data_IF_243687436540
#
_entry.id   IF_243687436540
#
_cell.length_a   1.000
_cell.length_b   1.000
_cell.length_c   1.000
_cell.angle_alpha   90.00
_cell.angle_beta   90.00
_cell.angle_gamma   90.00
#
_symmetry.space_group_name_H-M   'P 1'
#
loop_
_entity.id
_entity.type
_entity.pdbx_description
1 polymer ?
#
# COMPACT_ATOMS: atom_id res chain seq x y z
N UNK A 1 11.63 -32.87 11.74
CA UNK A 1 10.35 -32.96 11.90
C UNK A 1 9.62 -31.81 11.92
N UNK A 2 8.85 -30.88 10.39
CA UNK A 2 8.03 -29.89 10.37
C UNK A 2 7.01 -30.34 10.89
N UNK A 3 6.30 -29.95 12.32
CA UNK A 3 4.98 -29.86 13.31
C UNK A 3 3.70 -29.32 12.35
N UNK A 4 2.98 -30.49 11.58
CA UNK A 4 1.60 -29.71 11.32
C UNK A 4 1.19 -28.71 12.11
N UNK A 5 1.08 -27.71 11.89
CA UNK A 5 0.39 -26.92 11.92
C UNK A 5 -1.37 -27.01 12.77
N UNK A 6 -1.35 -26.94 14.01
CA UNK A 6 -3.45 -27.20 14.40
C UNK A 6 -3.80 -26.86 15.63
N UNK A 7 -4.85 -26.87 15.78
CA UNK A 7 -5.39 -25.71 16.86
C UNK A 7 -4.66 -26.58 18.13
N UNK A 8 -4.49 -25.59 19.08
CA UNK A 8 -3.49 -26.13 20.59
C UNK A 8 -2.39 -26.47 20.38
N UNK A 9 -1.55 -26.41 19.14
CA UNK A 9 -0.45 -26.88 18.73
C UNK A 9 0.56 -25.34 19.41
N UNK A 10 1.97 -25.41 19.52
CA UNK A 10 2.79 -24.55 19.30
C UNK A 10 3.40 -24.33 18.00
N UNK A 11 3.34 -22.73 18.32
CA UNK A 11 4.26 -22.24 16.65
C UNK A 11 5.05 -21.07 16.86
N UNK A 12 6.21 -21.08 16.19
CA UNK A 12 7.26 -20.00 16.51
C UNK A 12 6.57 -18.36 15.47
N UNK A 13 6.44 -17.50 15.85
CA UNK A 13 5.50 -16.68 15.64
C UNK A 13 6.49 -15.15 16.02
N UNK A 14 6.18 -13.83 15.26
CA UNK A 14 6.15 -12.56 15.62
C UNK A 14 5.25 -12.06 16.68
N UNK A 15 5.37 -11.71 17.80
CA UNK A 15 4.65 -10.99 18.83
C UNK A 15 4.37 -9.58 18.59
N UNK A 16 3.40 -8.92 18.30
CA UNK A 16 3.27 -7.47 18.28
C UNK A 16 3.64 -6.75 19.52
N UNK A 17 3.42 -7.26 20.42
CA UNK A 17 3.51 -6.93 22.15
C UNK A 17 4.74 -7.13 22.65
N UNK A 18 5.52 -8.17 22.38
CA UNK A 18 6.97 -8.09 22.85
C UNK A 18 7.91 -8.15 21.92
N UNK A 19 7.46 -7.55 20.11
CA UNK A 19 8.46 -7.22 19.63
C UNK A 19 9.66 -8.06 18.98
N UNK A 20 9.20 -9.71 19.25
CA UNK A 20 10.25 -10.67 19.09
C UNK A 20 9.18 -11.88 18.32
N UNK A 21 10.49 -12.66 17.96
CA UNK A 21 9.39 -14.29 17.70
C UNK A 21 9.83 -14.82 18.96
N UNK A 22 8.50 -15.40 19.08
CA UNK A 22 8.13 -16.63 20.27
C UNK A 22 7.34 -17.58 20.43
N UNK A 23 7.36 -18.26 21.34
CA UNK A 23 6.53 -19.15 21.24
C UNK A 23 5.14 -18.95 21.69
N UNK A 24 3.79 -19.12 20.43
CA UNK A 24 2.35 -18.72 20.13
C UNK A 24 1.96 -20.32 20.40
N UNK A 25 0.27 -20.14 20.61
CA UNK A 25 -0.25 -21.37 21.07
C UNK A 25 -1.73 -20.81 19.92
N UNK A 26 -1.73 -21.72 19.23
CA UNK A 26 -2.45 -21.56 17.95
C UNK A 26 -3.99 -21.54 18.41
N UNK A 27 -4.77 -20.75 18.42
CA UNK A 27 -6.13 -20.75 18.66
C UNK A 27 -7.20 -21.25 18.01
N UNK A 28 -6.86 -20.71 16.39
CA UNK A 28 -7.42 -20.40 15.20
C UNK A 28 -7.26 -20.88 13.95
N UNK A 29 -7.60 -21.59 13.29
CA UNK A 29 -7.17 -22.05 11.44
C UNK A 29 -8.18 -21.57 10.95
N UNK A 30 -7.67 -21.20 9.88
CA UNK A 30 -8.72 -20.57 8.35
C UNK A 30 -7.79 -21.96 7.47
N UNK A 31 -8.74 -22.78 7.05
CA UNK A 31 -7.84 -23.92 6.09
C UNK A 31 -6.81 -24.65 6.48
N UNK A 32 -5.49 -24.38 5.63
CA UNK A 32 -4.45 -24.74 6.35
C UNK A 32 -3.07 -23.86 7.22
N UNK A 33 -3.94 -22.69 7.55
CA UNK A 33 -3.04 -21.66 8.12
C UNK A 33 -3.57 -21.31 9.44
N UNK A 34 -2.38 -21.20 10.48
CA UNK A 34 -3.04 -20.11 11.70
C UNK A 34 -3.85 -18.69 11.26
N UNK A 35 -4.86 -18.84 11.86
CA UNK A 35 -5.65 -17.26 11.87
C UNK A 35 -5.01 -16.33 13.10
N UNK A 36 -5.28 -16.92 14.47
CA UNK A 36 -5.15 -16.54 15.81
C UNK A 36 -4.22 -17.09 16.36
N UNK A 37 -3.33 -16.39 17.08
CA UNK A 37 -2.53 -17.34 18.13
C UNK A 37 -2.24 -16.47 19.05
N UNK A 38 -1.91 -16.70 20.23
CA UNK A 38 -1.65 -16.57 21.84
C UNK A 38 -0.52 -16.37 22.18
N UNK A 39 0.63 -15.67 22.10
CA UNK A 39 1.68 -15.76 23.26
C UNK A 39 2.18 -16.09 24.28
N UNK A 40 3.11 -17.48 24.40
CA UNK A 40 3.15 -17.83 25.86
C UNK A 40 3.65 -17.31 26.36
N UNK A 41 4.24 -15.87 26.13
CA UNK A 41 5.50 -15.08 27.08
C UNK A 41 4.26 -14.53 27.81
N UNK A 42 3.90 -13.11 26.68
CA UNK A 42 3.10 -12.00 27.39
C UNK A 42 1.35 -12.21 27.52
N UNK A 43 0.90 -13.60 27.01
CA UNK A 43 -0.57 -14.07 27.20
C UNK A 43 -1.58 -13.30 25.94
N UNK A 44 -0.67 -12.95 25.43
CA UNK A 44 -1.46 -11.67 24.34
C UNK A 44 -1.97 -12.48 22.90
N UNK A 45 -3.17 -11.89 22.56
CA UNK A 45 -3.44 -12.97 21.51
C UNK A 45 -4.12 -11.55 20.45
N UNK A 46 -3.04 -12.27 19.13
CA UNK A 46 -2.86 -11.55 17.72
C UNK A 46 -3.31 -12.55 16.64
N UNK A 47 -3.42 -11.26 15.32
CA UNK A 47 -3.58 -12.03 14.28
C UNK A 47 -1.69 -12.98 14.11
N UNK A 48 -1.96 -14.43 13.52
CA UNK A 48 -0.83 -15.36 12.68
C UNK A 48 0.56 -14.57 12.07
N UNK A 49 1.37 -13.88 12.08
CA UNK A 49 2.60 -13.39 11.29
C UNK A 49 3.70 -14.54 11.78
N UNK A 50 4.19 -15.01 10.41
CA UNK A 50 5.06 -15.99 10.36
C UNK A 50 6.41 -14.85 10.21
N UNK A 51 7.40 -16.33 10.88
CA UNK A 51 8.56 -15.13 11.52
C UNK A 51 9.45 -15.66 10.49
N UNK A 52 8.91 -16.25 9.03
CA UNK A 52 9.83 -16.51 8.04
C UNK A 52 8.61 -16.00 6.87
N UNK A 53 9.55 -15.11 6.10
CA UNK A 53 9.01 -14.61 4.73
C UNK A 53 8.87 -15.88 3.49
N UNK A 54 8.80 -16.81 3.58
CA UNK A 54 8.36 -18.17 2.89
C UNK A 54 7.10 -17.39 2.42
N UNK A 55 7.76 -17.21 0.46
CA UNK A 55 6.67 -17.08 -0.29
C UNK A 55 5.86 -17.90 -1.14
N UNK A 56 4.96 -17.72 -0.24
CA UNK A 56 3.42 -19.06 -0.49
C UNK A 56 2.97 -18.48 -1.49
N UNK A 57 3.50 -19.40 -2.94
CA UNK A 57 2.28 -19.03 -4.12
C UNK A 57 1.32 -19.48 -3.76
N UNK A 58 0.32 -18.81 -4.41
CA UNK A 58 -1.33 -19.00 -3.64
C UNK A 58 -1.68 -18.06 -4.43
N UNK A 59 -2.97 -17.87 -4.71
CA UNK A 59 -3.97 -17.09 -5.93
C UNK A 59 -4.51 -17.02 -4.63
N UNK A 60 -4.47 -15.61 -3.69
CA UNK A 60 -5.23 -14.72 -3.43
C UNK A 60 -4.59 -13.02 -4.52
N UNK A 61 -6.28 -12.77 -4.83
CA UNK A 61 -6.09 -11.46 -5.51
C UNK A 61 -5.63 -10.42 -3.92
N UNK A 62 -5.23 -9.68 -3.38
CA UNK A 62 -5.50 -8.29 -3.21
C UNK A 62 -6.16 -7.51 -4.14
N UNK A 63 -7.10 -6.61 -3.42
CA UNK A 63 -7.14 -5.62 -3.99
C UNK A 63 -6.27 -4.96 -3.32
N UNK A 64 -5.70 -4.08 -4.14
CA UNK A 64 -5.31 -2.61 -3.67
C UNK A 64 -4.24 -2.47 -2.48
N UNK A 65 -2.95 -1.68 -2.66
CA UNK A 65 -2.36 -1.66 -1.13
C UNK A 65 -1.28 -2.64 -1.02
N UNK A 66 -0.32 -2.75 -1.57
CA UNK A 66 1.10 -3.20 -1.56
C UNK A 66 1.96 -3.05 -2.44
N UNK A 67 2.10 -2.43 -3.28
CA UNK A 67 3.43 -1.57 -4.20
C UNK A 67 4.37 -0.93 -2.85
N UNK A 68 4.83 -1.43 -1.88
CA UNK A 68 5.49 -0.47 -0.97
C UNK A 68 7.06 -1.98 -1.29
N UNK A 69 7.62 -2.02 -3.17
CA UNK A 69 8.89 -2.58 -2.80
C UNK A 69 9.61 -2.56 -4.15
N UNK A 70 10.47 -2.15 -4.48
CA UNK A 70 11.55 -1.75 -5.42
C UNK A 70 11.00 -0.94 -6.69
N UNK A 71 11.08 0.18 -6.95
CA UNK A 71 11.82 0.69 -7.78
C UNK A 71 12.31 1.78 -8.04
N UNK A 72 13.64 2.10 -7.92
CA UNK A 72 14.37 3.26 -8.76
C UNK A 72 15.02 2.93 -10.30
N UNK A 73 14.33 3.65 -11.04
CA UNK A 73 14.86 5.25 -11.22
C UNK A 73 13.00 5.53 -12.05
N UNK A 74 12.49 6.11 -11.57
CA UNK A 74 11.94 7.04 -12.03
C UNK A 74 12.26 8.28 -12.93
N UNK A 75 12.53 7.57 -14.05
CA UNK A 75 13.39 9.08 -15.07
C UNK A 75 12.15 8.44 -16.53
N UNK A 76 11.82 7.46 -16.43
CA UNK A 76 11.29 6.96 -18.26
C UNK A 76 9.61 7.43 -18.34
N UNK A 77 8.89 7.85 -17.45
CA UNK A 77 7.35 8.42 -17.43
C UNK A 77 7.22 10.21 -17.73
N UNK A 78 8.07 10.43 -16.72
CA UNK A 78 7.82 12.00 -16.86
C UNK A 78 7.98 12.80 -18.01
N UNK A 79 9.34 12.34 -18.29
CA UNK A 79 10.11 12.97 -19.45
C UNK A 79 9.30 12.77 -21.24
N UNK A 80 8.85 11.58 -20.74
CA UNK A 80 7.74 11.07 -22.29
C UNK A 80 6.28 12.02 -22.17
N UNK A 81 5.80 12.21 -21.10
CA UNK A 81 4.65 12.50 -21.25
C UNK A 81 4.58 14.20 -21.14
N UNK A 82 6.23 15.03 -20.69
CA UNK A 82 6.10 15.99 -21.18
C UNK A 82 7.04 17.00 -22.39
N UNK A 83 7.00 15.71 -22.69
CA UNK A 83 7.51 15.66 -24.29
C UNK A 83 6.29 16.12 -25.36
N UNK A 84 4.80 15.51 -24.83
CA UNK A 84 3.93 15.23 -26.20
C UNK A 84 3.19 17.09 -25.24
N UNK A 85 3.34 17.55 -24.33
CA UNK A 85 2.09 18.00 -23.68
C UNK A 85 2.23 19.81 -23.02
N UNK A 86 2.27 20.44 -23.66
CA UNK A 86 2.26 21.71 -23.85
C UNK A 86 2.21 21.88 -21.83
N UNK A 87 2.99 22.28 -21.17
CA UNK A 87 3.06 23.23 -19.89
C UNK A 87 2.45 24.44 -19.85
N UNK A 88 2.12 25.36 -20.92
CA UNK A 88 1.35 26.92 -20.49
C UNK A 88 0.11 27.03 -20.17
N UNK A 89 -0.66 25.39 -20.19
CA UNK A 89 -1.89 25.01 -19.60
C UNK A 89 -1.86 25.25 -18.51
N UNK A 90 -1.13 24.99 -17.97
CA UNK A 90 -0.68 24.42 -16.40
C UNK A 90 -1.37 25.32 -15.55
N UNK A 91 -2.86 25.13 -15.18
CA UNK A 91 -3.21 25.51 -14.19
C UNK A 91 -3.60 25.17 -12.49
N UNK A 92 -3.27 26.48 -11.74
CA UNK A 92 -2.83 26.48 -10.25
C UNK A 92 -3.89 25.44 -9.77
N UNK A 93 -3.05 24.73 -9.00
CA UNK A 93 -3.94 23.69 -8.14
C UNK A 93 -4.82 24.41 -6.90
N UNK A 94 -5.74 23.80 -7.11
CA UNK A 94 -6.94 24.57 -5.55
C UNK A 94 -7.96 23.38 -5.22
N UNK A 95 -8.44 23.29 -4.28
CA UNK A 95 -8.82 22.04 -3.72
C UNK A 95 -10.55 22.02 -4.08
N UNK A 96 -10.52 23.18 -4.27
CA UNK A 96 -12.06 23.83 -4.73
C UNK A 96 -12.18 23.57 -6.10
N UNK A 97 -11.81 23.60 -6.92
CA UNK A 97 -11.62 23.37 -8.82
C UNK A 97 -11.74 21.93 -9.02
N UNK A 98 -12.16 21.93 -10.45
CA UNK A 98 -12.63 20.73 -10.20
C UNK A 98 -11.63 19.84 -12.16
N UNK A 99 -10.78 18.89 -11.31
CA UNK A 99 -9.90 19.13 -12.98
C UNK A 99 -10.67 17.66 -13.39
N UNK A 100 -10.12 17.36 -14.95
CA UNK A 100 -10.43 16.53 -15.72
C UNK A 100 -9.15 15.56 -15.94
N UNK A 101 -9.40 14.06 -16.45
CA UNK A 101 -8.21 13.14 -16.83
C UNK A 101 -7.72 13.87 -17.87
N UNK A 102 -6.26 14.31 -17.94
CA UNK A 102 -5.54 14.55 -18.89
C UNK A 102 -5.07 15.67 -18.30
N UNK A 103 -5.35 16.77 -17.71
CA UNK A 103 -5.71 18.29 -17.42
C UNK A 103 -4.22 18.76 -16.78
N UNK A 104 -3.43 19.39 -16.64
CA UNK A 104 -2.37 19.94 -16.65
C UNK A 104 -2.68 21.08 -15.09
N UNK A 105 -2.18 20.67 -13.82
CA UNK A 105 -2.05 21.71 -12.99
C UNK A 105 -0.69 21.55 -12.31
N UNK A 106 -0.41 22.83 -11.55
CA UNK A 106 0.78 23.36 -10.77
C UNK A 106 0.75 23.81 -9.47
N UNK A 107 1.37 22.24 -7.94
CA UNK A 107 0.99 22.39 -6.95
C UNK A 107 2.45 23.06 -6.92
N UNK A 108 1.68 23.86 -5.61
CA UNK A 108 2.81 24.73 -4.72
C UNK A 108 3.94 24.05 -4.36
N UNK A 109 3.85 22.21 -3.75
CA UNK A 109 4.79 21.76 -3.37
C UNK A 109 5.22 20.85 -4.18
N UNK A 110 4.67 20.28 -5.29
CA UNK A 110 5.04 19.33 -5.86
C UNK A 110 5.19 19.57 -7.39
N UNK A 111 5.30 20.81 -8.04
CA UNK A 111 5.54 21.42 -8.95
C UNK A 111 4.37 20.93 -10.37
N UNK A 112 4.90 21.17 -11.51
CA UNK A 112 3.36 21.01 -12.46
C UNK A 112 3.59 19.30 -12.53
N UNK A 113 2.27 18.81 -12.90
CA UNK A 113 2.11 17.32 -12.66
C UNK A 113 0.69 17.29 -13.70
N UNK A 114 0.43 16.42 -14.07
CA UNK A 114 -0.93 15.78 -15.19
C UNK A 114 -1.46 15.08 -14.32
N UNK A 115 -2.63 15.14 -14.24
CA UNK A 115 -4.37 14.45 -14.18
C UNK A 115 -3.72 12.85 -15.01
N UNK A 116 -3.74 11.82 -14.06
CA UNK A 116 -3.79 10.26 -15.03
C UNK A 116 -5.20 10.02 -14.88
N UNK A 117 -5.63 10.00 -13.76
CA UNK A 117 -6.72 8.99 -13.29
C UNK A 117 -7.75 10.25 -12.47
N UNK A 118 -9.40 9.75 -12.58
CA UNK A 118 -10.28 10.27 -11.37
C UNK A 118 -10.95 9.64 -10.47
N UNK A 119 -11.06 9.57 -9.26
CA UNK A 119 -12.07 8.73 -8.59
C UNK A 119 -12.75 9.49 -7.95
N UNK A 120 -13.86 10.29 -8.08
CA UNK A 120 -14.82 10.99 -7.47
C UNK A 120 -14.34 12.30 -7.27
N UNK A 121 -13.65 12.23 -5.97
CA UNK A 121 -13.22 13.45 -5.41
C UNK A 121 -11.91 13.29 -4.97
N UNK A 122 -11.21 12.44 -5.55
CA UNK A 122 -9.60 11.96 -5.48
C UNK A 122 -9.11 11.91 -7.11
N UNK A 123 -7.97 12.56 -7.26
CA UNK A 123 -7.76 12.51 -8.21
C UNK A 123 -6.15 12.00 -8.40
N UNK A 124 -5.20 10.77 -9.61
CA UNK A 124 -3.93 10.58 -9.11
C UNK A 124 -3.13 11.58 -10.09
N UNK A 125 -2.15 12.05 -9.60
CA UNK A 125 -1.44 13.26 -10.62
C UNK A 125 0.08 13.04 -10.45
N UNK A 126 0.53 12.96 -11.92
CA UNK A 126 1.90 12.41 -11.83
C UNK A 126 2.53 13.54 -12.16
N UNK A 127 3.25 13.67 -11.10
CA UNK A 127 4.71 14.88 -11.30
C UNK A 127 5.72 14.52 -11.17
N UNK A 128 6.81 15.56 -11.40
CA UNK A 128 8.32 15.03 -12.14
C UNK A 128 8.82 13.74 -11.38
N UNK A 129 8.54 14.20 -9.76
CA UNK A 129 9.17 13.77 -8.83
C UNK A 129 8.55 11.99 -8.40
N UNK A 130 7.16 12.34 -8.39
CA UNK A 130 6.35 11.14 -8.02
C UNK A 130 4.75 10.99 -8.76
N UNK A 131 4.31 9.96 -8.14
CA UNK A 131 2.70 10.25 -8.42
C UNK A 131 2.17 10.52 -7.25
N UNK A 132 1.15 11.67 -6.83
CA UNK A 132 0.39 11.63 -5.51
C UNK A 132 -1.07 11.34 -6.13
N UNK A 133 -1.42 11.25 -5.09
CA UNK A 133 -3.20 11.28 -5.24
C UNK A 133 -3.36 12.76 -4.35
N UNK A 134 -4.33 13.93 -4.71
CA UNK A 134 -4.36 14.98 -4.47
C UNK A 134 -6.46 14.55 -4.38
N UNK A 135 -6.78 15.91 -3.80
CA UNK A 135 -8.36 15.82 -3.65
C UNK A 135 -8.42 17.20 -4.55
N UNK A 136 -10.04 17.03 -5.28
CA UNK A 136 -10.50 18.26 -5.91
C UNK A 136 -11.91 18.45 -5.87
N UNK A 137 -12.78 19.22 -5.99
CA UNK A 137 -13.82 19.48 -5.89
C UNK A 137 -14.48 19.71 -4.60
N UNK A 138 -13.35 19.61 -3.57
CA UNK A 138 -14.53 19.72 -2.35
C UNK A 138 -15.49 20.78 -1.70
N UNK A 139 -16.68 20.83 -1.82
CA UNK A 139 -17.53 21.41 -1.37
C UNK A 139 -17.31 21.68 0.07
N UNK A 140 -17.87 23.23 0.03
CA UNK A 140 -17.52 23.52 2.03
C UNK A 140 -18.78 22.86 2.78
#
# INVERSE_FOLDING_TARGET
>A
MQKTAKVGGDIDAWCTRCKLVLGHTILAMVGTRPARVRCNTCQGEHNYKSAAAEPKKGSWEPKADRERKLAKPVVTSWEALLAQKDVSRARRYSVKERFEMDDVLDHPVFGIGLVQEIHGDKMRVAFKADTKLLVHGRPD
#
